data_IF_831748965947
#
_entry.id   IF_831748965947
#
_cell.length_a   1.000
_cell.length_b   1.000
_cell.length_c   1.000
_cell.angle_alpha   90.00
_cell.angle_beta   90.00
_cell.angle_gamma   90.00
#
_symmetry.space_group_name_H-M   'P 1'
#
loop_
_entity.id
_entity.type
_entity.pdbx_description
1 polymer ?
#
# COMPACT_ATOMS: atom_id res chain seq x y z
N UNK A 1 22.04 10.24 -18.23
CA UNK A 1 21.56 9.16 -17.13
C UNK A 1 20.43 8.90 -16.95
N UNK A 2 19.32 7.85 -17.36
CA UNK A 2 18.80 7.01 -16.84
C UNK A 2 18.34 6.52 -15.11
N UNK A 3 18.12 7.14 -14.50
CA UNK A 3 17.69 6.86 -13.18
C UNK A 3 17.33 5.07 -13.70
N UNK A 4 17.70 4.03 -13.15
CA UNK A 4 17.17 2.49 -12.80
C UNK A 4 16.06 2.69 -11.79
N UNK A 5 14.75 2.96 -12.35
CA UNK A 5 13.17 2.86 -11.75
C UNK A 5 13.69 1.65 -10.70
N UNK A 6 13.51 1.40 -9.55
CA UNK A 6 13.21 0.29 -8.90
C UNK A 6 12.04 -0.46 -9.05
N UNK A 7 12.19 -1.42 -9.07
CA UNK A 7 10.61 -2.36 -9.33
C UNK A 7 9.92 -1.84 -8.13
N UNK A 8 9.97 -1.59 -7.00
CA UNK A 8 9.55 -0.74 -5.99
C UNK A 8 9.14 0.69 -6.33
N UNK A 9 9.55 1.06 -7.06
CA UNK A 9 8.82 2.48 -7.42
C UNK A 9 7.94 2.46 -8.58
N UNK A 10 8.41 1.52 -9.31
CA UNK A 10 7.41 1.38 -10.63
C UNK A 10 6.04 0.58 -9.94
N UNK A 11 5.79 -0.54 -8.76
CA UNK A 11 5.12 -1.17 -8.36
C UNK A 11 3.90 0.31 -7.27
N UNK A 12 4.57 1.58 -6.96
CA UNK A 12 4.55 2.30 -6.44
C UNK A 12 3.41 3.01 -7.27
N UNK A 13 4.70 3.89 -8.22
CA UNK A 13 3.61 4.44 -9.63
C UNK A 13 2.41 4.01 -10.08
N UNK A 14 2.45 2.64 -10.18
CA UNK A 14 1.18 1.63 -10.87
C UNK A 14 0.01 1.30 -10.09
N UNK A 15 0.39 1.93 -8.86
CA UNK A 15 -1.02 1.06 -7.68
C UNK A 15 -1.23 2.35 -6.76
N UNK A 16 -0.31 3.24 -6.90
CA UNK A 16 -0.46 4.44 -5.83
C UNK A 16 -2.07 5.07 -5.63
N UNK A 17 -2.43 5.51 -7.06
CA UNK A 17 -3.93 6.05 -6.96
C UNK A 17 -5.07 4.98 -7.04
N UNK A 18 -4.84 3.84 -6.98
CA UNK A 18 -5.65 2.71 -6.45
C UNK A 18 -5.37 2.78 -4.48
N UNK A 19 -4.73 2.81 -4.02
CA UNK A 19 -4.47 3.06 -2.75
C UNK A 19 -5.07 4.21 -1.69
N UNK A 20 -4.72 4.87 -3.01
CA UNK A 20 -4.89 6.78 -2.21
C UNK A 20 -6.83 6.42 -2.62
N UNK A 21 -6.92 6.13 -3.11
CA UNK A 21 -9.06 6.16 -3.66
C UNK A 21 -9.36 5.23 -2.70
N UNK A 22 -8.27 4.27 -2.23
CA UNK A 22 -9.29 3.17 -0.94
C UNK A 22 -8.70 4.17 0.42
N UNK A 23 -7.98 4.84 0.30
CA UNK A 23 -7.87 5.30 1.84
C UNK A 23 -8.38 6.41 1.78
N UNK A 24 -8.48 7.28 0.34
CA UNK A 24 -9.48 8.46 0.66
C UNK A 24 -11.04 8.28 0.66
N UNK A 25 -11.49 6.84 0.71
CA UNK A 25 -12.82 6.17 1.06
C UNK A 25 -13.08 5.94 2.15
N UNK A 26 -11.63 5.30 2.80
CA UNK A 26 -11.87 5.47 4.28
C UNK A 26 -11.40 6.51 4.93
N UNK A 27 -10.84 7.28 5.19
CA UNK A 27 -10.71 8.60 5.85
C UNK A 27 -11.31 9.50 5.26
N UNK A 28 -12.04 10.47 5.83
CA UNK A 28 -12.53 11.60 5.13
C UNK A 28 -12.03 12.97 5.16
N UNK A 29 -10.79 13.00 5.92
CA UNK A 29 -9.42 13.37 5.81
C UNK A 29 -8.76 13.29 3.96
N UNK A 30 -8.61 14.17 3.84
CA UNK A 30 -7.40 14.24 2.71
C UNK A 30 -5.88 13.93 3.25
N UNK A 31 -5.71 14.50 4.24
CA UNK A 31 -4.41 14.33 4.59
C UNK A 31 -3.81 13.09 5.43
N UNK A 32 -5.09 12.30 6.02
CA UNK A 32 -5.00 11.29 6.58
C UNK A 32 -4.64 9.94 5.45
N UNK A 33 -5.57 10.42 4.36
CA UNK A 33 -5.79 9.59 3.12
C UNK A 33 -4.43 9.35 2.99
N UNK A 34 -3.07 9.91 2.11
CA UNK A 34 -1.87 10.38 2.17
C UNK A 34 -1.14 9.53 3.22
N UNK A 35 -1.24 9.81 4.35
CA UNK A 35 -0.33 9.01 5.85
C UNK A 35 -0.60 7.55 5.16
N UNK A 36 -2.02 7.22 5.52
CA UNK A 36 -2.47 5.79 5.56
C UNK A 36 -1.80 5.35 4.07
N UNK A 37 -1.94 6.05 2.81
CA UNK A 37 -1.38 5.41 1.30
C UNK A 37 -0.02 5.36 1.87
N UNK A 38 1.06 6.04 2.74
CA UNK A 38 2.31 5.88 2.02
C UNK A 38 2.79 5.16 3.11
N UNK A 39 2.13 4.97 4.89
CA UNK A 39 2.82 4.21 5.65
C UNK A 39 2.26 2.25 4.93
N UNK A 40 1.03 2.29 4.17
CA UNK A 40 0.97 0.86 3.59
C UNK A 40 2.31 0.35 2.77
N UNK A 41 2.48 1.54 1.86
CA UNK A 41 3.75 1.63 1.01
C UNK A 41 4.90 1.48 1.73
N UNK A 42 5.03 1.71 2.84
CA UNK A 42 6.89 2.09 3.78
C UNK A 42 6.65 0.26 4.39
N UNK A 43 5.30 -0.13 4.56
CA UNK A 43 5.47 -1.03 5.37
C UNK A 43 5.62 -2.89 4.25
N UNK A 44 5.01 -2.34 2.83
CA UNK A 44 5.03 -3.01 2.12
C UNK A 44 6.90 -3.40 1.75
N UNK A 45 7.25 -2.30 1.56
CA UNK A 45 8.63 -1.95 1.18
C UNK A 45 9.10 -2.48 2.34
N UNK A 46 9.51 -2.27 3.55
CA UNK A 46 9.64 -3.32 4.80
C UNK A 46 9.65 -4.84 4.73
N UNK A 47 8.95 -5.11 4.28
CA UNK A 47 8.27 -6.39 3.79
C UNK A 47 9.11 -7.40 2.66
N UNK A 48 8.88 -6.75 1.59
CA UNK A 48 9.93 -6.86 0.51
C UNK A 48 11.28 -7.26 0.45
N UNK A 49 12.21 -6.10 1.57
CA UNK A 49 13.04 -6.07 1.95
C UNK A 49 13.50 -7.46 2.53
N UNK A 50 12.60 -7.94 3.50
CA UNK A 50 12.79 -8.77 4.34
C UNK A 50 12.23 -10.39 3.83
N UNK A 51 11.43 -10.68 2.91
CA UNK A 51 11.13 -11.17 2.11
C UNK A 51 10.75 -11.55 0.82
N UNK A 52 11.57 -12.17 -0.40
CA UNK A 52 11.04 -11.99 -1.57
C UNK A 52 9.92 -13.24 -1.95
N UNK A 53 9.10 -12.99 -1.43
CA UNK A 53 7.93 -13.89 -1.25
C UNK A 53 6.45 -12.99 -1.54
N UNK A 54 5.91 -13.21 -2.95
CA UNK A 54 4.89 -12.66 -3.35
C UNK A 54 3.68 -13.13 -2.60
N UNK A 55 3.29 -13.84 -1.84
CA UNK A 55 2.38 -14.71 -0.88
C UNK A 55 2.75 -13.76 0.18
N UNK A 56 3.59 -13.20 0.86
CA UNK A 56 3.08 -12.06 1.37
C UNK A 56 2.50 -10.74 1.51
N UNK A 57 2.54 -10.52 0.09
CA UNK A 57 1.33 -9.09 -0.17
C UNK A 57 0.44 -9.91 -0.77
N UNK A 58 0.19 -11.01 -1.18
CA UNK A 58 -1.73 -11.39 -0.95
C UNK A 58 -1.74 -11.35 0.28
N UNK A 59 -0.84 -12.15 1.69
CA UNK A 59 -1.63 -12.10 3.15
C UNK A 59 -1.50 -10.61 3.34
N UNK A 60 -0.87 -9.34 3.30
CA UNK A 60 -0.96 -8.48 3.42
C UNK A 60 -3.05 -7.28 3.08
N UNK A 61 -2.21 -7.70 1.73
CA UNK A 61 -3.46 -7.14 1.31
C UNK A 61 -4.92 -7.98 1.56
N UNK A 62 -4.78 -8.89 2.00
CA UNK A 62 -6.35 -9.90 2.58
C UNK A 62 -6.30 -9.11 3.71
N UNK A 63 -5.34 -9.06 4.31
CA UNK A 63 -5.59 -8.65 6.06
C UNK A 63 -5.82 -7.40 6.18
N UNK A 64 -5.37 -6.22 4.79
CA UNK A 64 -5.97 -5.11 4.92
C UNK A 64 -7.13 -4.84 4.47
N UNK A 65 -7.89 -5.61 3.89
CA UNK A 65 -8.82 -5.94 3.16
C UNK A 65 -10.05 -6.20 4.38
N UNK A 66 -9.94 -7.37 5.52
CA UNK A 66 -10.41 -7.91 5.99
C UNK A 66 -10.86 -6.85 7.22
N UNK A 67 -9.43 -6.25 7.89
CA UNK A 67 -9.40 -5.44 9.17
C UNK A 67 -10.32 -3.88 8.23
N UNK A 68 -10.31 -3.50 7.20
CA UNK A 68 -11.14 -2.24 6.78
C UNK A 68 -12.65 -2.65 6.81
N UNK A 69 -12.95 -4.12 6.25
CA UNK A 69 -14.61 -4.48 6.91
C UNK A 69 -15.03 -4.78 8.07
N UNK A 70 -13.99 -4.86 8.89
CA UNK A 70 -14.01 -5.12 10.31
C UNK A 70 -13.99 -4.01 10.85
N UNK A 71 -13.92 -2.94 10.75
CA UNK A 71 -14.20 -1.43 11.51
C UNK A 71 -15.07 -0.83 10.71
N UNK A 72 -15.67 -1.21 9.91
CA UNK A 72 -16.75 -0.58 8.85
C UNK A 72 -17.99 -1.16 9.61
N UNK A 73 -18.01 -1.84 10.59
CA UNK A 73 -19.53 -2.67 11.25
C UNK A 73 -19.30 -2.05 12.72
#
# INVERSE_FOLDING_TARGET
>A
MKAKISRFDNLVARYYPAVYSFASRLTDDPREAIVLTRDAFKSTRKQLRNRRDEVALASILISAVIRAGLTAA
#
